data_IF_731374365823
#
_entry.id   IF_731374365823
#
_cell.length_a   1.000
_cell.length_b   1.000
_cell.length_c   1.000
_cell.angle_alpha   90.00
_cell.angle_beta   90.00
_cell.angle_gamma   90.00
#
_symmetry.space_group_name_H-M   'P 1'
#
loop_
_entity.id
_entity.type
_entity.pdbx_description
1 polymer ?
#
# COMPACT_ATOMS: atom_id res chain seq x y z
N UNK A 1 -18.58 -7.26 -10.32
CA UNK A 1 -17.06 -7.27 -11.00
C UNK A 1 -16.07 -8.25 -10.50
N UNK A 2 -14.98 -8.35 -10.94
CA UNK A 2 -14.08 -9.22 -10.48
C UNK A 2 -12.64 -8.46 -9.57
N UNK A 3 -12.50 -8.61 -8.70
CA UNK A 3 -11.51 -7.40 -7.98
C UNK A 3 -10.62 -8.72 -7.32
N UNK A 4 -9.29 -8.13 -7.55
CA UNK A 4 -8.03 -8.67 -7.05
C UNK A 4 -7.48 -7.70 -5.79
N UNK A 5 -7.13 -7.78 -4.55
CA UNK A 5 -6.84 -7.08 -3.72
C UNK A 5 -4.97 -7.50 -3.27
N UNK A 6 -3.86 -6.41 -3.82
CA UNK A 6 -2.70 -6.84 -3.50
C UNK A 6 -2.27 -6.26 -2.25
N UNK A 7 -2.26 -7.24 -0.92
CA UNK A 7 -2.19 -6.76 0.52
C UNK A 7 -0.96 -7.33 1.41
N UNK A 8 -0.97 -7.14 2.16
CA UNK A 8 -0.24 -8.34 3.60
C UNK A 8 -1.05 -9.49 3.86
N UNK A 9 -0.22 -10.49 4.09
CA UNK A 9 -0.87 -11.38 4.45
C UNK A 9 -2.41 -11.49 5.37
N UNK A 10 -3.55 -12.12 5.02
CA UNK A 10 -4.74 -11.88 5.46
C UNK A 10 -5.05 -12.27 7.34
N UNK A 11 -4.24 -12.92 7.22
CA UNK A 11 -3.89 -13.45 8.36
C UNK A 11 -3.79 -12.15 9.86
N UNK A 12 -3.02 -10.89 8.86
CA UNK A 12 -2.79 -10.19 9.45
C UNK A 12 -3.65 -8.89 9.48
N UNK A 13 -4.57 -9.03 8.47
CA UNK A 13 -6.10 -7.73 8.33
C UNK A 13 -6.36 -7.90 9.61
N UNK A 14 -7.12 -6.90 10.29
CA UNK A 14 -7.55 -6.54 11.56
C UNK A 14 -9.10 -5.96 10.97
N UNK A 15 -10.04 -6.69 10.57
CA UNK A 15 -11.11 -6.41 9.81
C UNK A 15 -11.92 -5.47 10.78
N UNK A 16 -12.06 -4.88 12.13
CA UNK A 16 -12.86 -3.73 12.51
C UNK A 16 -12.22 -2.66 12.58
N UNK A 17 -10.79 -2.73 12.15
CA UNK A 17 -9.98 -1.43 12.11
C UNK A 17 -9.43 -1.25 10.43
N UNK A 18 -9.05 -2.22 9.47
CA UNK A 18 -8.94 -2.13 8.48
C UNK A 18 -9.93 -1.71 7.32
N UNK A 19 -9.55 -0.31 6.87
CA UNK A 19 -10.05 0.23 5.83
C UNK A 19 -9.96 -0.97 4.62
N UNK A 20 -8.93 -1.78 3.74
CA UNK A 20 -9.33 -2.88 2.93
C UNK A 20 -9.74 -3.83 3.33
N UNK A 21 -10.58 -4.38 4.49
CA UNK A 21 -11.47 -5.09 4.50
C UNK A 21 -13.03 -4.43 4.71
N UNK A 22 -12.86 -3.68 4.78
CA UNK A 22 -13.99 -2.68 4.87
C UNK A 22 -14.44 -2.71 2.92
N UNK A 23 -13.14 -2.29 2.62
CA UNK A 23 -13.66 -2.10 0.98
C UNK A 23 -13.80 -3.79 0.69
N UNK A 24 -13.09 -4.41 1.07
CA UNK A 24 -13.52 -6.14 0.35
C UNK A 24 -15.11 -6.28 0.85
N UNK A 25 -15.08 -6.56 2.24
CA UNK A 25 -16.41 -6.67 2.23
C UNK A 25 -18.14 -5.64 1.79
N UNK A 26 -17.43 -4.61 1.42
CA UNK A 26 -18.27 -3.76 0.40
C UNK A 26 -18.15 -3.77 -0.71
N UNK A 27 -17.48 -4.88 -1.67
CA UNK A 27 -17.60 -5.34 -2.97
C UNK A 27 -17.93 -6.33 -2.64
N UNK A 28 -18.14 -7.12 -1.82
CA UNK A 28 -18.87 -8.65 -1.68
C UNK A 28 -20.27 -8.18 -1.70
N UNK A 29 -20.62 -7.24 -0.97
CA UNK A 29 -21.97 -7.48 -0.55
C UNK A 29 -22.65 -6.64 -1.76
N UNK A 30 -22.02 -5.88 -3.25
CA UNK A 30 -22.03 -5.69 -3.85
C UNK A 30 -21.95 -6.46 -5.22
N UNK A 31 -21.96 -7.79 -4.76
CA UNK A 31 -22.59 -9.10 -5.11
C UNK A 31 -21.07 -9.38 -6.35
N UNK A 32 -19.90 -8.96 -5.99
CA UNK A 32 -18.41 -8.75 -6.49
C UNK A 32 -17.65 -9.72 -6.24
N UNK A 33 -16.84 -11.04 -7.18
CA UNK A 33 -16.07 -11.75 -7.17
C UNK A 33 -14.62 -11.22 -6.31
N UNK A 34 -14.48 -11.75 -5.29
CA UNK A 34 -13.08 -10.75 -4.23
C UNK A 34 -12.19 -11.91 -4.40
N UNK A 35 -10.92 -11.66 -4.45
CA UNK A 35 -9.69 -12.26 -4.92
C UNK A 35 -8.31 -11.25 -4.12
N UNK A 36 -7.69 -12.44 -3.28
CA UNK A 36 -6.37 -11.65 -2.43
C UNK A 36 -5.09 -12.16 -3.21
N UNK A 37 -4.06 -11.77 -3.02
CA UNK A 37 -2.44 -12.05 -3.01
C UNK A 37 -1.80 -10.97 -2.50
N UNK A 38 -0.50 -11.60 -2.27
CA UNK A 38 0.94 -10.82 -1.35
C UNK A 38 1.15 -10.20 -2.82
N UNK A 39 2.29 -9.73 -2.28
CA UNK A 39 3.37 -8.78 -3.39
C UNK A 39 3.91 -10.03 -4.13
N UNK A 40 4.22 -10.96 -3.44
CA UNK A 40 5.60 -11.79 -3.68
C UNK A 40 4.94 -12.99 -4.66
N UNK A 41 3.22 -12.75 -4.59
CA UNK A 41 2.57 -13.55 -5.60
C UNK A 41 2.40 -12.98 -6.65
N UNK A 42 2.94 -12.05 -7.28
CA UNK A 42 2.67 -11.29 -8.49
C UNK A 42 3.65 -11.98 -9.12
N UNK A 43 3.10 -11.96 -10.58
CA UNK A 43 4.44 -12.49 -11.83
C UNK A 43 4.16 -11.75 -12.82
N UNK A 44 5.51 -11.78 -13.81
CA UNK A 44 5.16 -10.99 -15.05
C UNK A 44 5.87 -12.42 -16.36
N UNK A 45 5.28 -12.63 -17.30
CA UNK A 45 5.89 -13.65 -18.19
C UNK A 45 6.23 -12.70 -19.53
N UNK A 46 6.81 -12.25 -19.56
CA UNK A 46 6.84 -10.97 -20.50
C UNK A 46 6.22 -10.06 -20.33
N UNK A 47 4.99 -9.80 -21.17
CA UNK A 47 4.04 -8.93 -21.18
C UNK A 47 2.74 -9.49 -20.43
N UNK A 48 2.72 -10.74 -20.07
CA UNK A 48 1.94 -11.53 -19.63
C UNK A 48 1.85 -11.12 -18.05
N UNK A 49 0.82 -10.12 -17.35
CA UNK A 49 0.68 -9.97 -15.78
C UNK A 49 0.04 -11.36 -15.69
N UNK A 50 0.06 -12.03 -14.25
CA UNK A 50 -0.24 -13.13 -13.63
C UNK A 50 -0.51 -13.07 -12.40
N UNK A 51 -0.55 -13.70 -11.59
CA UNK A 51 -0.80 -13.80 -9.77
C UNK A 51 -1.07 -15.37 -9.46
N UNK A 52 -0.83 -15.58 -8.24
CA UNK A 52 -1.06 -17.12 -7.64
C UNK A 52 -1.98 -16.63 -6.54
N UNK A 53 -3.12 -16.22 -6.97
CA UNK A 53 -4.08 -15.44 -6.06
C UNK A 53 -5.25 -16.59 -5.28
N UNK A 54 -5.71 -15.68 -4.40
CA UNK A 54 -7.02 -16.48 -3.35
C UNK A 54 -8.32 -16.72 -3.58
N UNK A 55 -9.53 -17.04 -4.05
CA UNK A 55 -10.82 -16.29 -4.14
C UNK A 55 -11.02 -15.96 -2.27
N UNK A 56 -11.81 -15.10 -2.38
CA UNK A 56 -11.80 -14.44 -0.55
C UNK A 56 -13.08 -14.10 -0.42
N UNK A 57 -13.92 -14.75 0.59
CA UNK A 57 -15.50 -14.27 1.53
C UNK A 57 -14.71 -13.76 2.70
N UNK A 58 -15.19 -12.14 2.84
CA UNK A 58 -14.60 -11.50 3.57
C UNK A 58 -15.96 -11.20 4.53
N UNK A 59 -17.16 -11.55 4.27
CA UNK A 59 -18.14 -11.73 5.43
C UNK A 59 -18.85 -12.65 5.00
N UNK A 60 -18.65 -13.48 6.57
CA UNK A 60 -17.93 -13.40 7.63
C UNK A 60 -16.24 -13.22 6.97
N UNK A 61 -15.41 -12.74 8.06
CA UNK A 61 -14.30 -12.47 8.16
C UNK A 61 -13.44 -14.06 8.84
N UNK A 62 -13.09 -14.80 8.09
CA UNK A 62 -12.40 -14.64 6.31
C UNK A 62 -12.27 -16.19 5.73
N UNK A 63 -13.09 -16.31 4.97
CA UNK A 63 -13.06 -17.77 3.90
C UNK A 63 -12.58 -17.39 2.67
N UNK A 64 -11.31 -18.23 2.68
CA UNK A 64 -10.16 -18.61 2.00
C UNK A 64 -10.62 -19.74 1.33
N UNK A 65 -10.51 -19.70 -0.29
CA UNK A 65 -10.27 -20.91 -1.45
C UNK A 65 -8.86 -21.41 -1.54
N UNK A 66 -8.97 -22.57 -2.08
CA UNK A 66 -7.28 -22.57 -2.32
C UNK A 66 -6.73 -21.67 -3.74
N UNK A 67 -5.03 -21.11 -3.34
CA UNK A 67 -4.34 -20.71 -4.13
C UNK A 67 -4.65 -21.02 -5.43
N UNK A 68 -4.91 -20.23 -6.71
CA UNK A 68 -5.25 -20.59 -8.11
C UNK A 68 -3.72 -19.48 -8.66
N UNK A 69 -3.54 -19.94 -9.85
CA UNK A 69 -3.02 -18.79 -10.67
C UNK A 69 -3.88 -18.41 -12.04
N UNK A 70 -3.61 -17.04 -11.66
CA UNK A 70 -4.48 -16.60 -12.49
C UNK A 70 -4.02 -15.42 -12.85
N UNK A 71 -4.71 -14.93 -14.66
CA UNK A 71 -4.16 -13.81 -15.67
C UNK A 71 -4.75 -12.88 -14.97
N UNK A 72 -3.93 -11.32 -14.25
CA UNK A 72 -4.31 -9.99 -14.28
C UNK A 72 -5.42 -9.40 -14.97
N UNK A 73 -5.63 -9.84 -16.13
CA UNK A 73 -5.97 -9.05 -17.33
C UNK A 73 -7.29 -10.14 -17.06
N UNK A 74 -8.15 -11.25 -16.31
CA UNK A 74 -9.21 -11.53 -15.72
C UNK A 74 -10.23 -10.61 -14.85
N UNK A 75 -9.22 -9.74 -14.34
CA UNK A 75 -9.83 -9.08 -13.03
C UNK A 75 -10.31 -7.47 -13.64
N UNK A 76 -11.40 -6.74 -13.43
CA UNK A 76 -11.41 -5.93 -13.79
C UNK A 76 -11.05 -4.59 -12.95
N UNK A 77 -10.78 -4.48 -11.63
CA UNK A 77 -9.83 -3.77 -11.15
C UNK A 77 -8.89 -4.47 -10.12
N UNK A 78 -7.57 -3.80 -10.08
CA UNK A 78 -6.61 -4.36 -8.97
C UNK A 78 -6.26 -3.22 -8.15
N UNK A 79 -6.46 -3.43 -6.91
CA UNK A 79 -6.16 -2.61 -5.82
C UNK A 79 -4.75 -2.88 -5.08
N UNK A 80 -3.69 -1.75 -4.78
CA UNK A 80 -2.38 -1.97 -3.97
C UNK A 80 -3.11 -1.57 -3.40
N UNK A 81 -3.02 -2.50 -2.00
CA UNK A 81 -3.43 -2.28 -0.92
C UNK A 81 -2.15 -2.73 0.59
N UNK A 82 -1.29 -3.00 -0.09
CA UNK A 82 0.33 -3.32 0.67
C UNK A 82 0.43 -2.17 1.72
N UNK A 83 0.31 -2.26 2.80
CA UNK A 83 0.93 -1.17 4.00
C UNK A 83 2.25 -1.21 3.57
N UNK A 84 2.91 -0.02 3.94
CA UNK A 84 4.40 0.48 3.80
C UNK A 84 5.43 -0.85 4.92
N UNK A 85 6.32 -1.19 4.52
CA UNK A 85 7.53 -0.09 4.14
C UNK A 85 7.17 0.03 2.49
N UNK A 86 7.56 0.89 2.16
CA UNK A 86 7.95 1.35 0.82
C UNK A 86 9.10 0.31 0.05
N UNK A 87 9.61 -0.57 0.64
CA UNK A 87 11.15 -1.26 0.43
C UNK A 87 11.39 -1.74 -1.22
N UNK A 88 12.13 -2.32 -1.83
CA UNK A 88 12.42 -2.90 -3.36
C UNK A 88 11.00 -3.85 -3.23
N UNK A 89 11.01 -4.64 -2.44
CA UNK A 89 9.31 -5.33 -2.58
C UNK A 89 8.37 -4.92 -3.33
N UNK A 90 7.78 -3.99 -2.12
CA UNK A 90 6.68 -3.03 -2.57
C UNK A 90 6.95 -2.41 -3.94
N UNK A 91 8.26 -1.50 -4.42
CA UNK A 91 8.78 -1.48 -5.61
C UNK A 91 8.21 -2.09 -6.64
N UNK A 92 9.02 -3.45 -6.64
CA UNK A 92 8.63 -4.19 -7.78
C UNK A 92 7.52 -4.96 -8.18
N UNK A 93 6.68 -4.68 -7.00
CA UNK A 93 5.45 -5.24 -7.09
C UNK A 93 4.48 -4.05 -7.41
N UNK A 94 4.95 -2.86 -7.74
CA UNK A 94 4.43 -1.41 -8.58
C UNK A 94 4.72 -1.70 -9.87
N UNK A 95 5.99 -2.43 -10.49
CA UNK A 95 6.02 -2.80 -11.74
C UNK A 95 5.42 -3.35 -12.21
N UNK A 96 5.10 -4.84 -11.25
CA UNK A 96 4.56 -5.81 -11.81
C UNK A 96 3.30 -5.18 -12.09
N UNK A 97 2.71 -4.64 -11.65
CA UNK A 97 1.32 -4.09 -11.64
C UNK A 97 1.21 -3.03 -12.76
N UNK A 98 2.01 -2.69 -13.09
CA UNK A 98 2.49 -1.31 -14.02
C UNK A 98 1.86 -2.34 -15.34
N UNK A 99 2.43 -3.82 -15.52
CA UNK A 99 2.54 -4.72 -16.48
C UNK A 99 0.94 -4.82 -17.07
N UNK A 100 0.05 -5.25 -15.80
CA UNK A 100 -1.54 -5.60 -16.07
C UNK A 100 -2.14 -4.02 -16.16
N UNK A 101 -1.95 -2.98 -15.95
CA UNK A 101 -2.05 -1.58 -16.81
C UNK A 101 -1.91 -1.33 -17.81
N UNK A 102 -0.91 -1.79 -18.47
CA UNK A 102 -0.40 -1.77 -19.77
C UNK A 102 -0.93 -2.73 -20.65
N UNK A 103 -1.83 -3.48 -19.81
CA UNK A 103 -2.72 -5.05 -20.48
C UNK A 103 -4.13 -3.90 -20.40
N UNK A 104 -4.29 -3.21 -19.88
CA UNK A 104 -5.41 -2.46 -19.75
C UNK A 104 -6.72 -2.65 -18.41
N UNK A 105 -6.00 -3.20 -17.89
CA UNK A 105 -6.34 -3.59 -16.55
C UNK A 105 -6.30 -1.89 -15.25
N UNK A 106 -7.45 -1.87 -14.61
CA UNK A 106 -7.49 -0.39 -13.98
C UNK A 106 -7.00 -0.90 -12.31
N UNK A 107 -5.63 -1.00 -12.39
CA UNK A 107 -4.95 -0.72 -10.73
C UNK A 107 -5.23 0.53 -10.13
N UNK A 108 -5.73 0.36 -9.01
CA UNK A 108 -5.35 1.51 -8.09
C UNK A 108 -4.75 1.45 -6.79
N UNK A 109 -3.81 1.62 -6.39
CA UNK A 109 -3.52 3.31 -7.28
C UNK A 109 -3.01 3.00 -7.90
N UNK A 110 -2.42 4.65 -8.83
CA UNK A 110 -1.87 4.15 -10.15
C UNK A 110 0.00 3.49 -9.89
N UNK A 111 0.20 2.72 -10.28
CA UNK A 111 1.57 1.68 -9.62
C UNK A 111 2.69 3.25 -10.09
N UNK A 112 2.77 3.82 -11.47
CA UNK A 112 3.36 5.03 -11.28
C UNK A 112 3.21 6.18 -10.23
N UNK A 113 2.19 6.47 -10.01
CA UNK A 113 1.93 7.33 -8.59
C UNK A 113 2.60 7.22 -7.53
N UNK A 114 2.12 5.97 -6.99
CA UNK A 114 2.70 5.24 -6.06
C UNK A 114 4.05 5.21 -5.34
N UNK A 115 4.80 5.12 -6.73
CA UNK A 115 6.78 5.18 -7.00
C UNK A 115 6.78 6.66 -6.84
N UNK A 116 5.67 7.68 -7.49
CA UNK A 116 6.49 9.03 -7.71
C UNK A 116 6.07 9.87 -6.45
N UNK A 117 4.52 9.52 -5.57
CA UNK A 117 4.89 10.49 -4.38
C UNK A 117 4.67 9.52 -2.89
N UNK A 118 5.61 9.37 -2.45
CA UNK A 118 6.25 9.20 -1.20
C UNK A 118 4.96 10.31 -0.36
N UNK A 119 4.48 9.15 0.72
CA UNK A 119 3.70 9.40 1.69
C UNK A 119 4.10 10.73 2.75
N UNK A 120 5.17 10.75 2.53
CA UNK A 120 5.53 12.34 3.23
C UNK A 120 6.30 13.06 2.77
N UNK A 121 7.21 12.91 1.54
CA UNK A 121 8.14 13.69 0.74
C UNK A 121 7.39 14.19 -0.27
N UNK A 122 5.98 13.55 -0.64
CA UNK A 122 4.98 14.26 -1.91
C UNK A 122 4.34 16.01 -1.31
N UNK A 123 4.31 15.84 -0.15
CA UNK A 123 3.76 17.18 0.30
C UNK A 123 4.51 18.09 0.57
N UNK A 124 5.92 17.69 0.68
CA UNK A 124 6.42 19.34 -0.10
C UNK A 124 6.58 19.99 -1.10
N UNK A 125 5.92 19.22 -1.98
CA UNK A 125 5.19 19.93 -3.33
C UNK A 125 4.41 21.05 -3.13
N UNK A 126 3.81 20.86 -1.67
CA UNK A 126 2.47 22.21 -1.11
C UNK A 126 2.92 22.82 0.02
N UNK A 127 4.18 22.93 -0.05
CA UNK A 127 5.01 23.54 1.19
C UNK A 127 4.52 25.08 1.37
N UNK A 128 3.92 25.82 0.74
CA UNK A 128 3.26 27.07 0.95
C UNK A 128 2.38 27.32 2.00
N UNK A 129 1.43 25.87 1.65
CA UNK A 129 0.06 25.40 2.73
C UNK A 129 0.64 24.18 3.88
N UNK A 130 2.00 23.99 3.97
CA UNK A 130 2.14 23.54 5.02
C UNK A 130 2.96 24.45 6.40
N UNK A 131 3.07 23.89 7.70
CA UNK A 131 3.50 24.58 8.94
C UNK A 131 5.22 24.47 8.41
N UNK A 132 6.06 25.62 9.23
CA UNK A 132 7.62 25.24 8.75
C UNK A 132 8.06 23.64 8.64
N UNK A 133 8.53 23.17 7.48
CA UNK A 133 8.90 21.75 7.62
C UNK A 133 10.11 21.27 7.06
N UNK A 134 11.42 20.88 7.70
CA UNK A 134 12.54 20.05 7.33
C UNK A 134 12.66 19.15 7.03
N UNK A 135 12.74 18.06 5.84
CA UNK A 135 13.60 17.23 5.83
C UNK A 135 15.00 16.81 5.52
N UNK A 136 15.53 16.15 6.37
CA UNK A 136 16.89 16.09 6.60
C UNK A 136 17.78 14.70 6.82
N UNK A 137 18.79 14.15 6.61
CA UNK A 137 19.59 12.92 6.95
C UNK A 137 20.13 13.07 8.20
N UNK A 138 20.66 14.49 8.28
CA UNK A 138 21.71 14.49 9.09
C UNK A 138 21.24 15.11 10.66
N UNK A 139 21.42 14.42 11.91
CA UNK A 139 20.70 15.12 12.88
C UNK A 139 21.02 16.26 13.19
N UNK A 140 22.16 16.94 12.69
CA UNK A 140 23.25 18.13 13.71
C UNK A 140 21.28 18.99 12.52
N UNK A 141 21.38 19.23 12.01
CA UNK A 141 20.10 19.88 11.09
C UNK A 141 18.68 19.79 11.48
N UNK A 142 18.31 18.54 11.85
CA UNK A 142 16.91 18.67 12.39
C UNK A 142 16.87 19.07 14.02
N UNK A 143 17.91 18.77 14.68
CA UNK A 143 18.45 19.76 16.10
C UNK A 143 18.18 21.31 15.88
N UNK A 144 19.43 22.07 14.92
CA UNK A 144 19.13 23.00 14.77
C UNK A 144 17.61 23.68 14.23
N UNK A 145 16.84 23.09 13.40
CA UNK A 145 15.24 23.10 13.13
C UNK A 145 14.28 22.77 14.38
N UNK A 146 14.71 22.36 15.26
CA UNK A 146 13.96 22.11 16.62
C UNK A 146 14.44 23.45 17.23
N UNK A 147 15.27 23.49 17.21
CA UNK A 147 15.64 25.33 18.06
C UNK A 147 15.31 26.78 17.35
N UNK A 148 15.00 26.12 16.51
CA UNK A 148 14.56 27.45 15.51
C UNK A 148 13.21 27.38 15.69
N UNK A 149 12.25 26.63 15.24
CA UNK A 149 10.93 26.31 16.02
C UNK A 149 10.40 26.44 17.16
N UNK A 150 10.93 26.11 18.47
CA UNK A 150 10.71 25.40 19.86
C UNK A 150 10.21 24.04 19.91
N UNK A 151 8.68 24.00 19.38
CA UNK A 151 7.72 23.18 19.00
C UNK A 151 7.71 21.67 18.12
N UNK A 152 7.94 20.70 17.83
CA UNK A 152 8.41 20.38 16.68
C UNK A 152 8.05 18.61 16.20
N UNK A 153 7.19 18.52 15.39
CA UNK A 153 6.72 16.95 15.49
C UNK A 153 7.71 16.24 14.68
N UNK A 154 8.58 15.05 14.93
CA UNK A 154 9.59 14.20 14.67
C UNK A 154 9.07 13.15 13.72
N UNK A 155 9.23 12.61 12.42
CA UNK A 155 8.30 11.47 11.79
C UNK A 155 9.59 10.71 10.84
N UNK A 156 9.62 9.66 10.59
CA UNK A 156 10.32 9.32 9.98
C UNK A 156 10.07 8.89 9.08
N UNK A 157 10.77 9.23 7.28
CA UNK A 157 9.89 8.88 6.59
C UNK A 157 9.81 7.59 5.87
N UNK A 158 10.43 6.91 6.50
CA UNK A 158 10.17 4.97 6.39
C UNK A 158 9.99 4.90 7.79
N UNK A 159 9.41 3.55 7.96
CA UNK A 159 9.47 2.67 8.73
C UNK A 159 10.03 1.78 8.77
N UNK A 160 11.52 2.16 8.82
CA UNK A 160 12.64 0.60 8.82
C UNK A 160 13.22 0.85 10.22
N UNK A 161 12.89 -0.27 10.69
CA UNK A 161 13.29 -0.79 12.27
C UNK A 161 13.06 0.25 13.53
N UNK A 162 12.53 1.28 13.48
CA UNK A 162 12.36 1.95 14.73
C UNK A 162 10.82 1.76 15.53
N UNK A 163 10.99 0.71 16.51
CA UNK A 163 10.12 0.87 17.07
C UNK A 163 10.04 2.08 17.89
N UNK A 164 8.32 3.01 17.72
CA UNK A 164 7.79 3.65 18.14
C UNK A 164 8.06 4.08 19.52
N UNK A 165 9.10 5.16 20.44
CA UNK A 165 9.23 5.37 21.48
C UNK A 165 7.80 6.11 21.13
N UNK A 166 6.83 6.06 22.19
CA UNK A 166 5.70 7.17 22.34
C UNK A 166 6.56 7.92 23.57
N UNK A 167 6.93 9.05 22.96
CA UNK A 167 7.20 10.31 24.07
C UNK A 167 6.08 10.30 24.59
N UNK A 168 5.72 10.08 26.08
CA UNK A 168 4.82 10.18 27.13
C UNK A 168 5.24 11.74 27.34
N UNK A 169 4.11 12.44 27.30
CA UNK A 169 3.97 13.78 28.26
C UNK A 169 4.16 13.82 29.90
N UNK A 170 4.83 14.21 30.17
CA UNK A 170 5.17 14.65 31.61
C UNK A 170 4.22 16.17 31.15
#
# INVERSE_FOLDING_TARGET
>A
MRQLFVLDPLQQVRPEKDSTAALMQAAQRAGDDIWACTPSDLIARGDEPLAVALPVTPDPWICVGSPERQSLSGFDVIWMRKDPPVDEAYLYATHLLEVAERAGVRVLNRPSALRAWNEKLGALRFSRWMAPTLVAGRVSELTRFAEEQGEVVLKPVSYTHLRAHETQRN
#
